data_IF_087067501343
#
_entry.id   IF_087067501343
#
_cell.length_a   1.000
_cell.length_b   1.000
_cell.length_c   1.000
_cell.angle_alpha   90.00
_cell.angle_beta   90.00
_cell.angle_gamma   90.00
#
_symmetry.space_group_name_H-M   'P 1'
#
loop_
_entity.id
_entity.type
_entity.pdbx_description
1 polymer ?
#
# COMPACT_ATOMS: atom_id res chain seq x y z
N UNK A 1 11.39 10.08 -3.63
CA UNK A 1 10.37 9.31 -3.18
C UNK A 1 10.00 9.07 -2.02
N UNK A 2 10.65 9.62 -1.09
CA UNK A 2 10.34 9.48 0.36
C UNK A 2 9.16 10.38 0.47
N UNK A 3 8.51 11.25 -0.71
CA UNK A 3 7.74 12.03 -0.13
C UNK A 3 6.39 11.66 -1.23
N UNK A 4 6.01 10.59 -0.46
CA UNK A 4 5.22 8.91 -1.15
C UNK A 4 4.28 9.90 -2.05
N UNK A 5 2.90 11.00 -1.28
CA UNK A 5 1.85 11.89 -1.88
C UNK A 5 2.41 12.39 -3.19
N UNK A 6 3.40 12.78 -3.39
CA UNK A 6 4.15 13.49 -4.95
C UNK A 6 4.91 12.82 -5.57
N UNK A 7 6.24 12.28 -5.03
CA UNK A 7 6.75 10.97 -6.10
C UNK A 7 6.67 9.90 -6.19
N UNK A 8 5.56 9.00 -6.80
CA UNK A 8 5.62 7.66 -7.09
C UNK A 8 6.41 7.08 -8.20
N UNK A 9 6.58 5.94 -7.57
CA UNK A 9 7.74 5.06 -9.00
C UNK A 9 6.80 4.21 -9.66
N UNK A 10 6.72 4.70 -10.78
CA UNK A 10 5.47 3.94 -11.73
C UNK A 10 6.32 2.87 -12.57
N UNK A 11 7.60 3.15 -12.77
CA UNK A 11 7.93 1.65 -13.31
C UNK A 11 9.44 1.92 -12.98
N UNK A 12 10.51 0.44 -13.25
CA UNK A 12 11.79 0.57 -13.08
C UNK A 12 12.02 -0.58 -14.18
N UNK A 13 13.38 -0.35 -14.62
CA UNK A 13 14.17 -0.54 -15.78
C UNK A 13 15.59 -0.97 -15.22
N UNK A 14 15.83 -2.35 -16.07
CA UNK A 14 17.03 -2.41 -15.79
C UNK A 14 18.24 -1.86 -16.73
N UNK A 15 19.02 -0.93 -15.91
CA UNK A 15 20.25 -0.10 -16.34
C UNK A 15 20.75 -0.77 -17.71
N UNK A 16 21.12 -2.04 -17.49
CA UNK A 16 22.36 -2.29 -18.60
C UNK A 16 21.68 -2.43 -20.07
N UNK A 17 20.28 -2.55 -20.26
CA UNK A 17 19.43 -3.48 -21.41
C UNK A 17 18.35 -2.86 -21.28
N UNK A 18 17.94 -1.86 -20.74
CA UNK A 18 16.59 -0.97 -20.78
C UNK A 18 15.26 -2.30 -20.51
N UNK A 19 15.39 -3.74 -19.64
CA UNK A 19 14.54 -4.23 -19.65
C UNK A 19 13.67 -4.08 -18.36
N UNK A 20 12.21 -3.99 -19.02
CA UNK A 20 11.45 -3.16 -18.07
C UNK A 20 11.34 -4.43 -16.51
N UNK A 21 11.40 -3.57 -15.57
CA UNK A 21 10.74 -4.98 -14.55
C UNK A 21 10.06 -5.39 -13.38
N UNK A 22 9.94 -3.53 -13.06
CA UNK A 22 8.31 -3.59 -13.28
C UNK A 22 7.81 -2.48 -13.53
N UNK A 23 6.42 -2.73 -12.76
CA UNK A 23 5.52 -1.84 -13.25
C UNK A 23 4.50 -1.32 -12.25
N UNK A 24 4.00 -0.29 -11.69
CA UNK A 24 3.07 0.25 -10.45
C UNK A 24 1.65 0.82 -11.07
N UNK A 25 0.40 0.93 -10.67
CA UNK A 25 -0.71 1.50 -10.82
C UNK A 25 -0.01 3.22 -10.04
N UNK A 26 -0.09 4.53 -10.88
CA UNK A 26 -0.10 5.43 -9.96
C UNK A 26 -1.14 6.20 -9.78
N UNK A 27 -2.19 6.12 -10.38
CA UNK A 27 -3.08 6.94 -10.57
C UNK A 27 -3.91 7.66 -9.37
N UNK A 28 -3.79 8.25 -9.37
CA UNK A 28 -4.55 9.12 -7.63
C UNK A 28 -5.95 9.39 -8.01
N UNK A 29 -7.07 9.13 -7.23
CA UNK A 29 -8.35 8.88 -7.28
C UNK A 29 -8.85 10.83 -7.01
N UNK A 30 -7.90 11.16 -5.93
CA UNK A 30 -7.92 12.71 -5.54
C UNK A 30 -8.00 13.67 -6.71
N UNK A 31 -6.67 13.27 -7.21
CA UNK A 31 -6.11 14.49 -8.31
C UNK A 31 -7.37 14.06 -9.63
N UNK A 32 -7.85 13.35 -9.43
CA UNK A 32 -8.85 13.32 -10.88
C UNK A 32 -10.14 13.73 -10.40
N UNK A 33 -10.77 13.41 -9.12
CA UNK A 33 -12.12 13.86 -8.56
C UNK A 33 -11.94 15.26 -8.04
N UNK A 34 -11.18 15.50 -7.77
CA UNK A 34 -10.54 17.21 -7.16
C UNK A 34 -11.23 17.15 -5.38
N UNK A 35 -11.45 15.86 -4.86
CA UNK A 35 -12.06 15.80 -4.08
C UNK A 35 -11.59 14.50 -3.29
N UNK A 36 -11.52 14.04 -2.18
CA UNK A 36 -11.20 12.79 -1.91
C UNK A 36 -13.10 11.81 -2.14
N UNK A 37 -12.60 10.83 -2.84
CA UNK A 37 -13.60 9.40 -3.39
C UNK A 37 -13.13 8.14 -3.08
N UNK A 38 -12.33 8.18 -2.02
CA UNK A 38 -11.83 6.67 -1.83
C UNK A 38 -10.23 6.64 -1.90
N UNK A 39 -9.56 5.66 -1.74
CA UNK A 39 -8.53 5.16 -1.56
C UNK A 39 -8.02 4.76 -2.98
N UNK A 40 -6.60 4.79 -3.07
CA UNK A 40 -5.86 4.63 -4.64
C UNK A 40 -5.95 3.15 -4.85
N UNK A 41 -5.67 2.29 -3.63
CA UNK A 41 -5.65 0.80 -3.64
C UNK A 41 -4.50 0.33 -4.76
N UNK A 42 -3.41 0.68 -4.80
CA UNK A 42 -2.78 0.35 -5.87
C UNK A 42 -2.16 -1.54 -5.94
N UNK A 43 -2.06 -1.86 -7.41
CA UNK A 43 -1.12 -3.14 -7.39
C UNK A 43 -0.17 -2.69 -8.52
N UNK A 44 0.93 -3.91 -8.50
CA UNK A 44 2.37 -3.76 -9.09
C UNK A 44 2.28 -5.31 -9.88
N UNK A 45 3.21 -5.29 -10.90
CA UNK A 45 3.75 -6.28 -11.25
C UNK A 45 5.42 -5.99 -11.43
N UNK A 46 5.80 -7.60 -10.82
CA UNK A 46 7.67 -7.38 -10.65
C UNK A 46 8.12 -8.40 -11.16
N UNK A 47 8.95 -8.85 -12.55
CA UNK A 47 9.61 -9.58 -13.09
C UNK A 47 10.70 -10.25 -12.07
N UNK A 48 10.86 -11.83 -11.74
CA UNK A 48 11.56 -12.00 -11.11
C UNK A 48 12.91 -12.56 -11.75
N UNK A 49 14.09 -12.95 -11.08
CA UNK A 49 15.42 -14.16 -11.71
C UNK A 49 16.26 -13.43 -12.98
N UNK A 50 16.53 -14.23 -13.72
CA UNK A 50 17.06 -14.14 -14.65
C UNK A 50 18.11 -12.77 -15.37
N UNK A 51 19.08 -12.35 -13.82
CA UNK A 51 19.64 -10.84 -13.43
C UNK A 51 18.40 -9.69 -13.69
N UNK A 52 17.35 -10.11 -12.63
CA UNK A 52 16.39 -9.32 -12.34
C UNK A 52 16.63 -9.95 -10.52
N UNK A 53 16.17 -9.20 -9.67
CA UNK A 53 16.00 -9.62 -8.22
C UNK A 53 15.42 -11.03 -8.27
N UNK A 54 15.69 -12.08 -7.82
CA UNK A 54 14.85 -13.47 -7.01
C UNK A 54 13.66 -13.32 -6.30
N UNK A 55 12.64 -14.15 -6.13
CA UNK A 55 11.55 -13.79 -5.49
C UNK A 55 11.78 -13.48 -4.04
N UNK A 56 13.27 -14.39 -3.42
CA UNK A 56 12.99 -13.78 -2.17
C UNK A 56 13.93 -12.61 -1.79
N UNK A 57 14.66 -12.01 -2.89
CA UNK A 57 14.83 -10.67 -2.80
C UNK A 57 13.71 -9.52 -3.12
N UNK A 58 12.60 -9.74 -3.92
CA UNK A 58 11.61 -9.19 -3.80
C UNK A 58 10.70 -8.92 -2.40
N UNK A 59 10.68 -10.56 -1.75
CA UNK A 59 9.83 -10.60 -0.96
C UNK A 59 10.50 -10.17 0.82
N UNK A 60 11.53 -10.37 0.74
CA UNK A 60 12.48 -9.76 1.95
C UNK A 60 12.41 -8.40 2.53
N UNK A 61 11.98 -7.18 2.06
CA UNK A 61 11.48 -6.40 2.15
C UNK A 61 10.71 -5.66 3.18
N UNK A 62 9.37 -7.17 2.85
CA UNK A 62 8.24 -7.07 3.38
C UNK A 62 8.21 -7.95 4.49
N UNK A 63 9.41 -8.40 5.47
CA UNK A 63 9.71 -9.15 6.41
C UNK A 63 9.33 -8.03 7.53
N UNK A 64 8.99 -6.92 6.80
CA UNK A 64 9.04 -5.46 8.56
C UNK A 64 7.62 -4.88 7.47
N UNK A 65 7.36 -4.06 8.37
CA UNK A 65 6.09 -3.36 8.35
C UNK A 65 6.25 -1.83 7.38
N UNK A 66 5.31 -1.16 7.04
CA UNK A 66 6.28 0.31 6.24
C UNK A 66 4.40 0.91 6.94
N UNK A 67 5.01 2.00 7.59
CA UNK A 67 3.54 3.14 7.78
C UNK A 67 3.48 3.84 6.26
N UNK A 68 1.92 3.42 5.56
CA UNK A 68 1.46 3.78 4.59
C UNK A 68 0.16 4.69 4.37
N UNK A 69 0.39 5.80 4.01
CA UNK A 69 -0.98 6.64 3.76
C UNK A 69 -2.64 6.20 3.37
N UNK A 70 -3.23 6.23 3.78
CA UNK A 70 -4.99 5.72 3.78
C UNK A 70 -5.97 5.67 4.83
N UNK A 71 -5.74 3.82 4.84
CA UNK A 71 -6.22 3.43 6.22
C UNK A 71 -7.60 3.95 6.11
N UNK A 72 -7.89 4.16 7.71
CA UNK A 72 -9.72 5.00 7.68
C UNK A 72 -9.63 6.00 6.50
N UNK A 73 -10.45 5.64 6.18
CA UNK A 73 -10.83 7.62 5.73
C UNK A 73 -10.46 8.35 4.56
N UNK A 74 -8.96 7.49 4.16
CA UNK A 74 -7.81 8.10 3.71
C UNK A 74 -7.41 9.26 4.00
N UNK A 75 -7.27 9.17 5.63
CA UNK A 75 -6.84 10.15 6.56
C UNK A 75 -5.83 9.62 7.66
N UNK A 76 -5.50 7.97 7.27
CA UNK A 76 -4.57 7.95 8.30
C UNK A 76 -3.26 7.46 7.81
N UNK A 77 -2.58 7.32 8.92
CA UNK A 77 -1.30 6.90 8.53
C UNK A 77 -1.45 5.50 8.93
N UNK A 78 -1.03 4.42 8.79
CA UNK A 78 -1.38 2.41 8.69
C UNK A 78 -0.27 2.05 8.38
N UNK A 79 0.04 0.80 9.38
CA UNK A 79 1.13 0.05 8.86
C UNK A 79 0.55 -0.86 8.04
N UNK A 80 1.28 -1.20 6.94
CA UNK A 80 0.96 -2.27 5.74
C UNK A 80 1.42 -3.48 6.47
N UNK A 81 0.21 -4.28 5.95
CA UNK A 81 0.20 -5.69 6.75
C UNK A 81 0.45 -6.79 5.31
N UNK A 82 2.01 -7.47 5.52
CA UNK A 82 1.67 -8.34 4.38
C UNK A 82 0.65 -9.83 4.92
N UNK A 83 -0.32 -10.32 4.29
CA UNK A 83 -0.79 -11.14 4.25
C UNK A 83 -1.16 -12.18 3.04
N UNK A 84 -1.75 -13.05 3.33
CA UNK A 84 -1.85 -14.30 2.35
C UNK A 84 -3.27 -13.86 1.96
N UNK A 85 -3.87 -14.63 0.98
CA UNK A 85 -5.09 -14.15 -0.22
C UNK A 85 -6.36 -14.00 1.04
N UNK A 86 -6.05 -15.53 1.88
CA UNK A 86 -7.64 -15.75 2.65
C UNK A 86 -7.94 -14.77 3.78
N UNK A 87 -6.46 -13.67 4.12
CA UNK A 87 -6.54 -12.95 5.02
C UNK A 87 -6.69 -11.78 4.45
N UNK A 88 -7.02 -11.41 3.32
CA UNK A 88 -7.12 -10.04 2.52
C UNK A 88 -8.12 -9.26 3.22
N UNK A 89 -8.33 -8.89 3.91
CA UNK A 89 -9.72 -8.31 4.30
C UNK A 89 -9.56 -7.55 5.47
N UNK A 90 -10.29 -6.13 5.27
CA UNK A 90 -10.21 -4.94 6.09
C UNK A 90 -11.23 -5.30 7.42
N UNK A 91 -10.45 -5.04 8.53
CA UNK A 91 -11.87 -4.89 9.56
C UNK A 91 -11.47 -3.76 10.80
N UNK A 92 -10.61 -3.69 11.47
CA UNK A 92 -10.15 -2.96 12.72
C UNK A 92 -9.92 -1.71 12.30
N UNK A 93 -10.85 -0.27 12.52
CA UNK A 93 -10.52 0.76 11.68
C UNK A 93 -10.74 0.89 10.12
N UNK A 94 -11.16 -0.03 9.46
CA UNK A 94 -11.18 -0.05 7.61
C UNK A 94 -9.71 -0.78 7.29
N UNK A 95 -9.03 -1.61 8.22
CA UNK A 95 -7.85 -1.89 7.65
C UNK A 95 -7.18 -2.80 9.02
N UNK A 96 -6.12 -3.03 9.46
CA UNK A 96 -4.71 -1.99 8.66
C UNK A 96 -4.83 -2.30 7.42
N UNK A 97 -3.91 -1.41 6.07
CA UNK A 97 -3.75 -1.63 4.89
C UNK A 97 -3.07 -3.09 4.36
N UNK A 98 -3.57 -4.01 3.86
CA UNK A 98 -3.21 -4.87 3.29
C UNK A 98 -2.32 -5.01 2.11
N UNK A 99 -1.41 -6.07 1.89
CA UNK A 99 -0.56 -6.62 1.34
C UNK A 99 -0.65 -7.89 0.53
N UNK A 100 -1.15 -8.27 -0.48
CA UNK A 100 -1.06 -9.64 -1.39
C UNK A 100 -0.07 -9.85 -2.24
N UNK A 101 0.99 -10.53 -2.62
CA UNK A 101 2.04 -11.31 -3.59
C UNK A 101 1.44 -12.58 -3.77
N UNK A 102 1.06 -12.52 -5.15
CA UNK A 102 0.71 -13.46 -5.38
C UNK A 102 1.85 -14.08 -7.01
N UNK A 103 2.37 -15.21 -7.15
CA UNK A 103 3.47 -15.66 -8.02
C UNK A 103 2.75 -16.47 -8.74
N UNK A 104 3.24 -16.43 -10.03
CA UNK A 104 2.52 -17.71 -10.80
C UNK A 104 4.22 -17.49 -12.54
N UNK A 105 4.46 -18.30 -13.17
CA UNK A 105 5.24 -18.46 -14.30
C UNK A 105 3.92 -17.61 -15.69
N UNK A 106 4.87 -17.41 -16.18
CA UNK A 106 4.04 -16.68 -17.57
C UNK A 106 5.10 -17.78 -18.84
N UNK A 107 3.92 -18.33 -19.36
CA UNK A 107 4.69 -19.24 -20.93
C UNK A 107 3.54 -19.29 -21.70
N UNK A 108 4.35 -19.12 -23.49
CA UNK A 108 3.14 -19.10 -24.04
C UNK A 108 2.33 -17.45 -24.18
N UNK A 109 2.18 -16.72 -23.16
CA UNK A 109 1.22 -15.38 -23.18
C UNK A 109 0.05 -15.90 -22.14
N UNK A 110 0.19 -16.87 -21.57
CA UNK A 110 -0.48 -17.23 -20.25
C UNK A 110 -0.05 -17.87 -19.11
N UNK A 111 -0.87 -17.99 -18.07
CA UNK A 111 -0.10 -17.96 -16.26
C UNK A 111 0.03 -19.82 -17.02
N UNK A 112 1.09 -20.24 -16.41
CA UNK A 112 1.52 -21.54 -16.42
C UNK A 112 0.71 -22.95 -15.76
N UNK A 113 0.17 -23.80 -16.10
CA UNK A 113 -1.20 -24.32 -15.36
C UNK A 113 0.09 -25.82 -15.21
N UNK A 114 -0.67 -26.64 -14.28
CA UNK A 114 -0.24 -28.27 -13.47
C UNK A 114 -0.81 -28.63 -14.84
N UNK A 115 -0.34 -29.81 -14.38
CA UNK A 115 -0.54 -31.11 -15.51
C UNK A 115 -2.09 -31.64 -15.42
N UNK A 116 -2.87 -31.03 -14.82
CA UNK A 116 -4.43 -31.17 -14.98
C UNK A 116 -5.03 -30.01 -15.59
N UNK A 117 -4.27 -28.83 -15.81
CA UNK A 117 -4.60 -27.74 -16.90
C UNK A 117 -4.84 -26.31 -15.92
N UNK A 118 -4.80 -26.23 -14.68
CA UNK A 118 -5.03 -25.40 -13.13
C UNK A 118 -4.16 -24.09 -13.47
N UNK A 119 -4.36 -23.22 -13.63
CA UNK A 119 -3.20 -22.04 -13.08
C UNK A 119 -2.54 -21.99 -12.03
N UNK A 120 -1.19 -22.45 -12.12
CA UNK A 120 -0.10 -22.29 -11.00
C UNK A 120 0.20 -20.90 -10.28
N UNK A 121 -0.62 -20.45 -9.70
CA UNK A 121 -0.37 -19.39 -8.46
C UNK A 121 -0.30 -19.71 -7.15
N UNK A 122 1.03 -19.26 -6.76
CA UNK A 122 1.80 -19.31 -5.34
C UNK A 122 1.07 -17.96 -4.76
N UNK A 123 0.65 -18.13 -3.45
CA UNK A 123 0.59 -17.33 -2.39
C UNK A 123 1.47 -16.85 -1.22
N UNK A 124 2.52 -16.13 -2.20
CA UNK A 124 3.84 -15.84 -1.05
C UNK A 124 4.00 -15.17 0.06
N UNK A 125 2.96 -14.33 0.60
CA UNK A 125 2.75 -13.88 2.36
C UNK A 125 2.00 -14.78 2.64
N UNK A 126 1.45 -16.02 2.55
CA UNK A 126 0.62 -17.00 2.90
C UNK A 126 1.70 -17.86 3.67
N UNK A 127 2.97 -17.42 4.77
CA UNK A 127 4.24 -18.12 5.22
C UNK A 127 4.49 -17.80 6.14
N UNK A 128 4.84 -18.45 7.14
CA UNK A 128 5.30 -18.16 8.55
C UNK A 128 6.26 -17.19 8.52
N UNK A 129 6.70 -16.96 7.59
CA UNK A 129 8.26 -16.05 7.99
C UNK A 129 7.54 -15.04 8.01
N UNK A 130 6.75 -14.35 7.56
CA UNK A 130 6.11 -13.09 7.87
C UNK A 130 5.13 -12.82 8.89
N UNK A 131 5.17 -13.63 9.94
CA UNK A 131 4.46 -13.45 11.10
C UNK A 131 5.04 -12.69 11.98
N UNK A 132 6.31 -12.20 11.73
CA UNK A 132 7.26 -11.38 12.26
C UNK A 132 6.28 -9.60 12.03
N UNK A 133 6.34 -9.90 10.90
CA UNK A 133 5.87 -8.12 9.86
C UNK A 133 4.58 -8.03 9.99
N UNK A 134 3.44 -9.22 10.77
CA UNK A 134 2.13 -9.09 10.87
C UNK A 134 1.90 -8.87 12.54
N UNK A 135 2.69 -9.59 13.27
CA UNK A 135 3.19 -9.08 14.65
C UNK A 135 3.48 -7.26 14.59
N UNK A 136 4.61 -7.30 13.89
CA UNK A 136 5.00 -5.77 14.09
C UNK A 136 4.07 -4.70 13.87
N UNK A 137 3.12 -5.00 12.54
CA UNK A 137 2.07 -3.78 12.04
C UNK A 137 0.87 -4.18 13.02
N UNK A 138 0.93 -5.19 13.73
CA UNK A 138 -0.73 -5.03 14.92
C UNK A 138 -0.05 -4.57 16.25
N UNK A 139 1.05 -4.16 16.28
CA UNK A 139 1.93 -3.34 17.63
C UNK A 139 2.15 -1.84 16.94
N UNK A 140 2.67 -1.16 15.72
CA UNK A 140 2.46 -0.45 15.19
C UNK A 140 0.40 0.36 15.26
N UNK A 141 -0.26 -0.53 14.55
CA UNK A 141 -1.65 -0.28 14.38
C UNK A 141 -1.96 0.22 16.10
N UNK A 142 -1.56 -0.46 16.92
CA UNK A 142 -2.74 -0.03 18.20
C UNK A 142 -1.72 1.10 18.84
N UNK A 143 -0.54 1.44 18.74
CA UNK A 143 0.47 2.24 19.27
C UNK A 143 -0.35 3.80 18.49
N UNK A 144 -0.52 4.03 17.27
CA UNK A 144 -1.05 4.79 16.25
C UNK A 144 -2.58 5.13 16.89
N UNK A 145 -3.36 4.24 16.90
CA UNK A 145 -4.87 4.30 17.00
C UNK A 145 -4.98 5.15 18.44
N UNK A 146 -3.86 5.29 19.51
CA UNK A 146 -4.09 5.57 20.69
C UNK A 146 -3.81 7.26 20.97
N UNK A 147 -2.87 7.44 19.42
CA UNK A 147 -3.06 8.84 19.24
C UNK A 147 -4.15 9.43 18.93
N UNK A 148 -5.44 8.83 18.39
CA UNK A 148 -6.57 9.48 17.86
C UNK A 148 -6.21 10.02 16.10
N UNK A 149 -6.94 11.16 16.47
CA UNK A 149 -7.37 12.04 15.54
C UNK A 149 -6.15 12.83 15.32
N UNK A 150 -5.17 13.08 16.02
CA UNK A 150 -3.87 13.92 16.21
C UNK A 150 -2.81 13.24 14.92
N UNK A 151 -1.90 14.52 14.42
CA UNK A 151 -0.70 14.07 13.51
C UNK A 151 0.21 13.19 15.09
N UNK A 152 1.45 12.33 14.15
CA UNK A 152 1.03 11.97 12.99
C UNK A 152 -0.22 10.57 12.78
N UNK A 153 -0.69 10.00 13.67
CA UNK A 153 -1.90 8.91 13.45
C UNK A 153 -2.74 9.80 11.96
N UNK A 154 -3.29 10.51 12.12
CA UNK A 154 -4.03 11.24 11.31
C UNK A 154 -2.73 12.26 10.18
N UNK A 155 -2.98 11.81 9.04
CA UNK A 155 -2.30 12.99 7.52
C UNK A 155 -2.32 13.94 8.15
N UNK A 156 -1.48 14.79 7.34
CA UNK A 156 -1.22 16.21 7.08
C UNK A 156 -2.25 16.84 6.87
N UNK A 157 -2.31 18.34 7.33
CA UNK A 157 -3.60 18.94 6.93
C UNK A 157 -3.48 18.97 4.90
N UNK A 158 -2.38 19.24 4.42
CA UNK A 158 -2.40 19.30 2.87
C UNK A 158 -2.91 17.75 2.23
N UNK A 159 -2.87 16.76 3.18
CA UNK A 159 -3.53 15.13 2.45
C UNK A 159 -5.00 15.10 2.85
N UNK A 160 -5.34 16.06 3.62
CA UNK A 160 -6.51 16.41 4.45
C UNK A 160 -7.77 17.64 3.65
N UNK A 161 -6.68 17.99 2.67
CA UNK A 161 -7.25 19.26 1.81
C UNK A 161 -8.64 18.80 0.75
N UNK A 162 -8.28 17.89 0.80
CA UNK A 162 -9.58 16.66 -0.36
C UNK A 162 -10.80 16.08 1.21
N UNK A 163 -10.70 16.62 1.81
CA UNK A 163 -11.79 15.75 3.23
C UNK A 163 -12.59 17.34 3.31
N UNK A 164 -13.38 16.97 4.46
CA UNK A 164 -14.08 17.52 5.00
C UNK A 164 -13.64 18.68 6.04
N UNK A 165 -12.29 18.49 6.77
CA UNK A 165 -11.92 19.53 7.32
C UNK A 165 -11.64 20.89 7.00
N UNK A 166 -11.93 21.27 5.76
CA UNK A 166 -11.50 22.80 5.40
C UNK A 166 -13.04 23.10 5.33
N UNK A 167 -14.01 22.39 5.08
CA UNK A 167 -15.31 22.95 5.23
C UNK A 167 -15.69 23.59 6.86
N UNK A 168 -15.31 22.46 8.13
CA UNK A 168 -15.27 22.90 9.65
C UNK A 168 -14.05 24.13 9.83
N UNK A 169 -13.28 24.39 9.21
CA UNK A 169 -12.67 25.40 9.41
C UNK A 169 -13.24 26.84 8.53
N UNK A 170 -13.74 26.65 7.88
CA UNK A 170 -14.76 27.79 7.10
C UNK A 170 -15.47 28.33 8.34
N UNK A 171 -16.65 27.23 8.53
CA UNK A 171 -17.68 27.44 9.01
C UNK A 171 -17.22 27.78 10.52
N UNK A 172 -16.05 27.91 11.25
CA UNK A 172 -15.68 28.22 12.28
C UNK A 172 -14.51 29.32 11.94
N UNK A 173 -14.20 30.00 11.39
CA UNK A 173 -13.63 31.03 10.64
C UNK A 173 -13.28 32.41 11.80
N UNK A 174 -14.83 32.79 12.18
CA UNK A 174 -14.96 34.16 12.57
C UNK A 174 -15.28 33.73 13.99
N UNK A 175 -15.03 32.60 14.51
CA UNK A 175 -14.39 32.60 16.20
C UNK A 175 -13.00 32.47 16.68
N UNK A 176 -12.32 32.61 15.69
CA UNK A 176 -11.16 33.02 15.72
C UNK A 176 -10.71 34.23 16.13
N UNK A 177 -9.73 34.25 17.24
CA UNK A 177 -9.36 35.52 17.67
C UNK A 177 -7.83 35.43 17.17
N UNK A 178 -7.00 36.91 16.97
CA UNK A 178 -5.57 36.94 16.98
C UNK A 178 -5.12 36.60 18.42
N UNK A 179 -3.50 36.04 18.51
CA UNK A 179 -3.18 35.78 19.32
C UNK A 179 -2.10 37.01 19.77
#
# INVERSE_FOLDING_TARGET
>A
IGTVERYIVSRVWRARDDLICASSSVTKLSLIAGKYVGKDDPVMIVRAQHGLPAVGEILAPFMHTYLVAGWMRGSHWGPIMPVGLRHARCTVFDGPPRLVALGFQVSNGAIASDDEGNPMIADFFDDPAFELARKEAMELAAMLRRMGEFEPSRLSVESMEYTTLPQVIEKLKERFTPI
#
